data_IF_689919666436
#
_entry.id   IF_689919666436
#
_cell.length_a   1.000
_cell.length_b   1.000
_cell.length_c   1.000
_cell.angle_alpha   90.00
_cell.angle_beta   90.00
_cell.angle_gamma   90.00
#
_symmetry.space_group_name_H-M   'P 1'
#
loop_
_entity.id
_entity.type
_entity.pdbx_description
1 polymer ?
#
# COMPACT_ATOMS: atom_id res chain seq x y z
N UNK A 1 4.80 13.16 39.12
CA UNK A 1 5.29 13.73 37.43
C UNK A 1 4.15 14.72 36.93
N UNK A 2 2.76 14.78 36.88
CA UNK A 2 2.06 15.95 36.08
C UNK A 2 2.26 16.91 37.09
N UNK A 3 1.68 17.03 38.56
CA UNK A 3 2.04 17.58 39.80
C UNK A 3 2.98 18.21 39.41
N UNK A 4 4.78 17.71 39.67
CA UNK A 4 5.26 18.21 39.64
C UNK A 4 6.03 19.06 38.55
N UNK A 5 5.61 19.10 37.41
CA UNK A 5 5.52 19.77 35.77
C UNK A 5 4.45 21.14 36.15
N UNK A 6 3.29 20.96 36.83
CA UNK A 6 2.58 22.32 37.16
C UNK A 6 3.03 22.83 38.46
N UNK A 7 3.75 22.82 39.00
CA UNK A 7 4.61 23.52 40.15
C UNK A 7 5.08 24.61 39.62
N UNK A 8 5.91 25.13 38.90
CA UNK A 8 5.69 26.60 38.26
C UNK A 8 6.02 26.58 36.34
N UNK A 9 6.11 27.36 35.76
CA UNK A 9 6.25 27.45 34.93
C UNK A 9 7.85 27.48 34.07
N UNK A 10 8.68 27.88 34.94
CA UNK A 10 10.42 27.55 34.38
C UNK A 10 10.48 25.74 34.30
N UNK A 11 9.62 24.82 35.16
CA UNK A 11 9.72 23.72 35.02
C UNK A 11 8.91 22.91 34.08
N UNK A 12 7.71 23.33 34.05
CA UNK A 12 7.08 23.46 32.47
C UNK A 12 7.68 23.34 31.55
N UNK A 13 8.09 24.80 31.24
CA UNK A 13 9.16 25.07 30.41
C UNK A 13 10.37 23.73 29.22
N UNK A 14 10.77 23.39 30.87
CA UNK A 14 12.39 22.71 30.64
C UNK A 14 11.69 21.44 29.94
N UNK A 15 10.54 21.02 30.69
CA UNK A 15 10.04 19.75 30.56
C UNK A 15 9.50 19.82 28.61
N UNK A 16 9.04 21.16 28.55
CA UNK A 16 8.38 21.08 26.81
C UNK A 16 10.08 20.84 26.20
N UNK A 17 10.63 21.45 26.15
CA UNK A 17 11.92 21.36 25.86
C UNK A 17 12.44 20.79 25.64
N UNK A 18 12.57 19.42 26.81
CA UNK A 18 12.97 18.07 26.90
C UNK A 18 12.24 17.13 25.77
N UNK A 19 10.64 17.08 25.74
CA UNK A 19 10.27 16.37 25.07
C UNK A 19 10.11 16.67 23.40
N UNK A 20 10.39 17.80 23.00
CA UNK A 20 10.55 18.21 22.04
C UNK A 20 11.80 17.79 21.71
N UNK A 21 12.88 17.94 22.19
CA UNK A 21 14.22 17.28 22.21
C UNK A 21 14.27 15.76 21.95
N UNK A 22 13.61 15.36 23.01
CA UNK A 22 12.90 13.96 22.41
C UNK A 22 12.67 13.42 20.95
N UNK A 23 11.30 14.26 20.89
CA UNK A 23 10.85 13.55 19.73
C UNK A 23 11.59 14.47 18.33
N UNK A 24 12.88 15.62 18.08
CA UNK A 24 13.63 15.29 17.24
C UNK A 24 14.59 13.93 17.36
N UNK A 25 15.22 14.09 18.24
CA UNK A 25 16.70 13.09 18.72
C UNK A 25 15.67 11.51 17.89
N UNK A 26 14.50 11.03 18.35
CA UNK A 26 13.97 10.15 18.12
C UNK A 26 12.73 9.83 16.70
N UNK A 27 12.87 10.99 16.12
CA UNK A 27 12.31 11.50 14.64
C UNK A 27 10.79 10.87 14.71
N UNK A 28 9.94 11.92 15.75
CA UNK A 28 8.42 11.20 15.39
C UNK A 28 7.80 12.84 15.64
N UNK A 29 6.81 12.75 15.30
CA UNK A 29 5.90 14.01 15.08
C UNK A 29 5.06 14.29 16.35
N UNK A 30 5.29 13.92 17.83
CA UNK A 30 4.38 14.37 18.47
C UNK A 30 4.35 13.66 19.89
N UNK A 31 2.92 14.14 20.64
CA UNK A 31 2.88 13.42 21.78
C UNK A 31 0.93 13.15 21.79
N UNK A 32 0.74 11.89 22.38
CA UNK A 32 -0.73 12.08 23.09
C UNK A 32 -0.74 11.88 24.52
N UNK A 33 -1.16 12.92 24.71
CA UNK A 33 -1.63 13.19 26.29
C UNK A 33 -2.45 12.83 27.05
N UNK A 34 -2.62 11.50 28.52
CA UNK A 34 -3.48 10.76 28.61
C UNK A 34 -3.34 11.43 29.97
N UNK A 35 -4.31 12.26 30.34
CA UNK A 35 -4.39 12.40 31.68
C UNK A 35 -5.37 11.92 32.54
N UNK A 36 -4.92 10.90 33.33
CA UNK A 36 -5.90 10.70 34.08
C UNK A 36 -5.93 10.74 35.72
N UNK A 37 -5.59 11.77 35.95
CA UNK A 37 -4.90 12.15 37.67
C UNK A 37 -5.86 13.21 37.97
N UNK A 38 -6.56 12.86 39.19
CA UNK A 38 -7.33 14.56 39.69
C UNK A 38 -6.27 15.67 39.98
N UNK A 39 -6.91 16.69 39.31
CA UNK A 39 -6.03 18.19 38.82
C UNK A 39 -6.83 18.96 40.04
N UNK A 40 -6.39 19.58 40.98
CA UNK A 40 -6.88 20.80 41.41
C UNK A 40 -7.12 21.98 40.45
N UNK A 41 -8.93 22.62 40.81
CA UNK A 41 -8.65 23.71 40.22
C UNK A 41 -8.07 24.45 39.46
N UNK A 42 -6.83 25.03 40.37
CA UNK A 42 -5.91 26.14 40.45
C UNK A 42 -4.73 25.89 39.17
N UNK A 43 -4.93 24.36 38.89
CA UNK A 43 -3.66 24.11 38.16
C UNK A 43 -4.05 23.91 36.53
N UNK A 44 -5.39 23.73 36.36
CA UNK A 44 -6.27 24.10 35.04
C UNK A 44 -5.17 24.99 34.30
N UNK A 45 -5.48 25.88 34.20
CA UNK A 45 -4.68 27.29 33.81
C UNK A 45 -2.98 27.08 33.35
N UNK A 46 -2.02 26.10 34.41
CA UNK A 46 -1.34 26.11 33.73
C UNK A 46 -0.72 24.82 32.95
N UNK A 47 -2.19 23.62 33.40
CA UNK A 47 -2.07 22.23 32.45
C UNK A 47 -2.48 23.19 30.40
N UNK A 48 -3.39 24.29 30.84
CA UNK A 48 -3.65 24.33 29.35
C UNK A 48 -2.68 24.84 28.79
N UNK A 49 -1.89 26.06 29.76
CA UNK A 49 -0.42 26.76 28.84
C UNK A 49 0.46 25.91 28.93
N UNK A 50 0.97 24.37 29.56
CA UNK A 50 1.43 23.38 28.77
C UNK A 50 1.11 22.53 27.93
N UNK A 51 0.12 22.73 27.63
CA UNK A 51 -0.42 21.94 26.48
C UNK A 51 -0.04 22.87 25.25
N UNK A 52 -0.29 24.29 25.05
CA UNK A 52 -0.28 25.14 24.50
C UNK A 52 1.32 25.06 23.85
N UNK A 53 2.03 25.69 25.49
CA UNK A 53 3.81 25.93 25.07
C UNK A 53 3.73 24.61 24.07
N UNK A 54 3.89 22.95 24.32
CA UNK A 54 4.09 22.20 23.62
C UNK A 54 3.61 21.61 21.91
N UNK A 55 2.72 22.22 22.10
CA UNK A 55 1.80 22.25 20.86
C UNK A 55 2.93 23.38 19.78
N UNK A 56 2.81 24.59 20.23
CA UNK A 56 3.63 25.49 19.66
C UNK A 56 5.09 25.54 19.40
N UNK A 57 5.52 24.61 20.27
CA UNK A 57 7.48 24.73 20.32
C UNK A 57 7.66 23.17 19.18
N UNK A 58 6.44 22.18 19.69
CA UNK A 58 6.80 21.18 18.24
C UNK A 58 6.53 21.58 17.05
N UNK A 59 5.35 22.41 16.52
CA UNK A 59 4.99 23.03 15.77
C UNK A 59 6.29 24.12 15.21
N UNK A 60 6.84 24.30 15.63
CA UNK A 60 7.80 25.72 15.31
C UNK A 60 8.76 24.81 15.05
N UNK A 61 9.44 23.35 15.29
CA UNK A 61 10.85 22.71 15.92
C UNK A 61 10.56 21.54 14.86
N UNK A 62 9.24 21.01 14.40
CA UNK A 62 9.54 19.62 13.86
C UNK A 62 7.74 19.89 13.08
N UNK A 63 8.94 19.96 11.46
CA UNK A 63 7.21 19.71 10.35
C UNK A 63 6.47 19.43 10.56
N UNK A 64 5.28 19.45 10.67
CA UNK A 64 3.96 18.81 10.51
C UNK A 64 3.87 17.73 11.98
N UNK A 65 4.62 18.43 12.68
CA UNK A 65 3.90 18.20 14.57
C UNK A 65 2.70 18.13 14.46
N UNK A 66 2.01 16.85 14.95
CA UNK A 66 0.57 16.74 15.65
C UNK A 66 0.97 17.32 17.21
N UNK A 67 0.19 17.87 17.73
CA UNK A 67 -0.39 17.63 18.95
C UNK A 67 -1.55 17.53 19.06
N UNK A 68 -2.63 16.80 18.89
CA UNK A 68 -3.95 17.01 18.44
C UNK A 68 -4.83 17.77 18.84
N UNK A 69 -5.34 18.79 18.27
CA UNK A 69 -6.62 19.67 18.49
C UNK A 69 -6.94 20.18 17.46
N UNK A 70 -8.16 18.90 16.66
CA UNK A 70 -8.96 19.08 15.92
C UNK A 70 -10.37 19.10 17.00
N UNK A 71 -11.47 20.12 16.33
CA UNK A 71 -12.51 20.16 17.14
C UNK A 71 -13.19 19.30 17.56
N UNK A 72 -13.19 17.99 16.68
CA UNK A 72 -13.48 16.54 17.28
C UNK A 72 -12.47 15.82 16.04
N UNK A 73 -12.15 14.73 16.86
CA UNK A 73 -11.40 13.90 16.51
C UNK A 73 -11.13 12.21 17.59
N UNK A 74 -11.30 11.26 16.88
CA UNK A 74 -11.83 9.62 17.55
C UNK A 74 -10.38 9.12 17.74
N UNK A 75 -9.73 9.04 18.69
CA UNK A 75 -8.74 7.72 18.99
C UNK A 75 -9.62 6.51 19.58
N UNK A 76 -8.82 5.05 18.50
CA UNK A 76 -9.30 4.14 19.17
C UNK A 76 -8.06 3.68 20.10
N UNK A 77 -8.14 3.46 20.87
CA UNK A 77 -7.47 3.17 22.53
C UNK A 77 -7.45 1.76 22.25
N UNK A 78 -6.31 1.03 22.47
CA UNK A 78 -5.76 -0.36 22.20
C UNK A 78 -6.19 -1.23 20.85
N UNK A 79 -6.03 -0.85 19.89
CA UNK A 79 -6.36 -1.59 18.61
C UNK A 79 -5.24 -2.72 18.44
N UNK A 80 -4.56 -2.55 18.96
CA UNK A 80 -3.41 -4.04 19.28
C UNK A 80 -4.31 -5.02 19.99
N UNK A 81 -4.97 -5.29 20.65
CA UNK A 81 -6.05 -5.88 20.84
C UNK A 81 -6.26 -7.06 19.65
N UNK A 82 -6.43 -7.03 18.33
CA UNK A 82 -6.48 -7.72 17.50
C UNK A 82 -5.44 -8.53 17.25
N UNK A 83 -3.98 -8.43 17.69
CA UNK A 83 -3.45 -9.67 18.43
C UNK A 83 -3.39 -10.18 19.22
N UNK A 84 -3.46 -9.20 19.95
CA UNK A 84 -3.30 -9.61 22.05
C UNK A 84 -4.13 -10.76 22.29
N UNK A 85 -5.37 -10.43 21.68
CA UNK A 85 -6.81 -11.55 21.82
C UNK A 85 -6.48 -12.72 21.02
N UNK A 86 -5.68 -13.08 20.47
CA UNK A 86 -4.94 -14.29 20.20
C UNK A 86 -4.00 -15.33 20.60
N UNK A 87 -3.37 -14.67 21.58
CA UNK A 87 -2.80 -15.46 22.73
C UNK A 87 -3.48 -16.79 23.15
N UNK A 88 -4.76 -15.97 23.77
CA UNK A 88 -5.82 -16.72 24.58
C UNK A 88 -6.03 -17.99 23.39
N UNK A 89 -6.13 -17.85 22.36
CA UNK A 89 -6.84 -18.87 21.51
C UNK A 89 -5.79 -19.62 20.64
N UNK A 90 -4.83 -19.67 20.22
CA UNK A 90 -3.59 -20.04 20.23
C UNK A 90 -2.92 -21.01 21.05
N UNK A 91 -3.15 -20.91 22.29
CA UNK A 91 -2.79 -21.77 23.62
C UNK A 91 -3.76 -22.54 23.87
N UNK A 92 -5.37 -22.55 23.59
CA UNK A 92 -6.13 -23.13 23.47
C UNK A 92 -6.21 -24.08 22.04
N UNK A 93 -5.66 -23.89 20.79
CA UNK A 93 -5.89 -24.54 19.19
C UNK A 93 -4.67 -25.00 19.43
N UNK A 94 -3.24 -24.54 19.71
CA UNK A 94 -2.07 -25.32 19.85
C UNK A 94 -1.62 -24.57 18.58
N UNK A 95 -2.16 -23.38 18.23
CA UNK A 95 -1.83 -22.31 16.37
C UNK A 95 -0.19 -22.61 16.48
N UNK A 96 0.33 -22.64 15.30
CA UNK A 96 1.61 -22.26 15.10
C UNK A 96 1.57 -21.69 14.72
N UNK A 97 2.96 -20.49 14.88
CA UNK A 97 3.21 -19.43 14.15
C UNK A 97 2.63 -19.05 13.49
N UNK A 98 2.73 -19.13 12.54
CA UNK A 98 1.88 -18.86 10.73
C UNK A 98 0.42 -18.84 10.94
N UNK A 99 -0.13 -19.74 11.88
CA UNK A 99 -1.53 -19.94 11.85
C UNK A 99 -2.01 -18.55 12.97
N UNK A 100 -1.20 -18.29 13.89
CA UNK A 100 -1.00 -17.13 14.40
C UNK A 100 -1.08 -15.76 13.76
N UNK A 101 -0.49 -15.88 12.39
CA UNK A 101 -0.22 -14.52 12.07
C UNK A 101 -1.36 -14.61 10.60
N UNK A 102 -1.35 -15.63 9.95
CA UNK A 102 -2.96 -15.72 9.13
C UNK A 102 -3.95 -15.14 9.72
N UNK A 103 -4.35 -15.70 11.21
CA UNK A 103 -5.18 -15.04 12.00
C UNK A 103 -5.44 -14.14 12.54
N UNK A 104 -4.12 -12.94 12.93
CA UNK A 104 -3.82 -11.92 13.14
C UNK A 104 -4.56 -10.84 11.98
N UNK A 105 -4.01 -11.14 10.51
CA UNK A 105 -4.28 -10.61 9.39
C UNK A 105 -5.53 -10.35 9.49
N UNK A 106 -6.32 -11.51 9.24
CA UNK A 106 -8.02 -11.79 9.48
C UNK A 106 -8.24 -11.16 10.08
N UNK A 107 -8.05 -10.86 11.50
CA UNK A 107 -8.84 -10.27 12.51
C UNK A 107 -8.58 -8.64 12.31
N UNK A 108 -7.47 -8.46 12.33
CA UNK A 108 -6.78 -7.28 11.91
C UNK A 108 -7.59 -6.58 10.77
N UNK A 109 -7.74 -7.27 9.44
CA UNK A 109 -8.77 -6.65 8.35
C UNK A 109 -10.46 -6.79 8.62
N UNK A 110 -10.55 -7.78 9.17
CA UNK A 110 -11.77 -8.05 9.58
C UNK A 110 -12.41 -6.46 10.47
N UNK A 111 -11.78 -6.16 11.49
CA UNK A 111 -11.79 -5.14 12.60
C UNK A 111 -11.62 -3.99 11.41
N UNK A 112 -10.88 -3.66 10.62
CA UNK A 112 -10.49 -2.04 10.12
C UNK A 112 -11.29 -2.25 9.41
N UNK A 113 -12.21 -2.95 8.39
CA UNK A 113 -12.59 -2.83 7.74
C UNK A 113 -14.34 -3.17 7.22
N UNK A 114 -14.59 -3.18 9.23
CA UNK A 114 -15.68 -2.69 9.82
C UNK A 114 -16.08 -0.97 9.97
N UNK A 115 -14.80 -0.49 9.91
CA UNK A 115 -14.78 0.86 10.19
C UNK A 115 -14.37 1.78 9.14
N UNK A 116 -13.83 0.60 7.57
CA UNK A 116 -13.41 1.46 6.43
C UNK A 116 -14.40 2.40 5.80
N UNK A 117 -15.62 2.13 5.69
CA UNK A 117 -16.64 3.00 4.73
C UNK A 117 -16.89 4.62 5.51
N UNK A 118 -16.29 4.58 6.71
CA UNK A 118 -16.16 5.77 7.95
C UNK A 118 -15.11 6.53 7.44
N UNK A 119 -13.85 5.82 7.10
CA UNK A 119 -12.48 6.26 7.28
C UNK A 119 -12.21 6.73 6.05
N UNK A 120 -11.41 7.90 5.85
CA UNK A 120 -10.66 8.68 4.50
C UNK A 120 -9.40 7.73 4.60
N UNK A 121 -9.01 7.07 3.35
CA UNK A 121 -8.34 6.77 3.24
C UNK A 121 -6.81 6.94 2.58
N UNK A 122 -6.07 7.00 3.54
CA UNK A 122 -4.63 7.98 2.75
C UNK A 122 -3.74 7.06 2.18
N UNK A 123 -3.91 6.48 0.81
CA UNK A 123 -3.16 5.18 0.13
C UNK A 123 -1.85 6.46 -0.18
N UNK A 124 -1.07 6.15 -1.50
CA UNK A 124 0.54 6.33 -1.97
C UNK A 124 0.28 7.38 -2.79
N UNK A 125 0.59 8.20 -2.87
CA UNK A 125 0.80 9.37 -3.62
C UNK A 125 1.83 10.02 -4.33
N UNK A 126 3.18 9.37 -3.84
CA UNK A 126 4.32 9.83 -4.13
C UNK A 126 5.07 8.55 -5.28
N UNK A 127 5.85 9.19 -6.28
CA UNK A 127 6.54 8.54 -7.03
C UNK A 127 8.25 8.70 -6.67
N UNK A 128 8.95 7.42 -6.87
CA UNK A 128 8.64 6.11 -7.32
C UNK A 128 7.81 5.42 -6.25
N UNK A 129 6.78 4.97 -6.62
CA UNK A 129 6.11 3.77 -5.66
C UNK A 129 6.49 2.09 -5.93
N UNK A 130 6.81 1.75 -4.60
CA UNK A 130 7.31 -0.09 -4.89
C UNK A 130 6.23 -0.38 -3.53
N UNK A 131 6.29 -1.75 -3.86
CA UNK A 131 5.95 -2.45 -2.42
C UNK A 131 5.68 -4.10 -3.02
N UNK A 132 6.86 -4.45 -2.29
CA UNK A 132 6.61 -6.45 -2.17
C UNK A 132 5.73 -7.12 -1.48
N UNK A 133 4.94 -6.30 -0.84
CA UNK A 133 3.70 -6.49 0.08
C UNK A 133 4.49 -7.27 1.40
N UNK A 134 5.75 -7.09 1.48
CA UNK A 134 6.66 -7.39 2.87
C UNK A 134 5.99 -7.07 3.91
N UNK A 135 5.63 -7.84 5.16
CA UNK A 135 4.49 -7.42 6.36
C UNK A 135 5.82 -6.62 6.98
N UNK A 136 6.70 -6.65 7.13
CA UNK A 136 8.19 -6.38 7.99
C UNK A 136 8.03 -7.95 8.71
N UNK A 137 8.03 -9.22 8.20
CA UNK A 137 8.30 -10.57 9.11
C UNK A 137 8.16 -11.93 8.30
N UNK A 138 8.87 -12.46 8.53
CA UNK A 138 8.68 -13.80 7.88
C UNK A 138 9.13 -15.01 8.24
N UNK A 139 9.32 -16.24 7.38
CA UNK A 139 10.32 -17.15 7.59
C UNK A 139 11.40 -17.85 7.40
N UNK A 140 11.41 -16.43 6.19
CA UNK A 140 12.61 -16.24 5.19
C UNK A 140 13.00 -15.11 5.02
N UNK A 141 14.37 -14.57 4.73
CA UNK A 141 14.00 -13.43 3.28
C UNK A 141 14.43 -13.28 2.36
N UNK A 142 13.95 -12.73 1.44
CA UNK A 142 14.12 -13.03 -0.13
C UNK A 142 14.65 -11.69 -0.70
N UNK A 143 15.58 -11.63 -1.60
CA UNK A 143 16.06 -10.84 -2.43
C UNK A 143 15.49 -11.08 -3.92
N UNK A 144 14.57 -10.39 -4.58
CA UNK A 144 14.85 -10.56 -5.73
C UNK A 144 14.16 -12.41 -6.16
N UNK A 145 13.37 -12.81 -5.42
CA UNK A 145 13.13 -14.42 -5.35
C UNK A 145 14.10 -14.94 -4.85
N UNK A 146 15.16 -14.45 -4.47
CA UNK A 146 16.14 -15.70 -4.14
C UNK A 146 16.21 -15.25 -2.61
N UNK A 147 16.34 -16.12 -2.03
CA UNK A 147 16.12 -16.67 -0.15
C UNK A 147 17.60 -16.50 0.19
N UNK A 148 17.95 -14.82 1.22
CA UNK A 148 18.94 -14.58 1.49
C UNK A 148 19.40 -15.15 2.84
N UNK A 149 18.13 -15.66 3.36
CA UNK A 149 18.43 -16.29 4.94
C UNK A 149 16.86 -17.11 5.34
N UNK A 150 17.24 -18.35 4.96
CA UNK A 150 16.13 -19.24 5.90
C UNK A 150 15.52 -19.33 7.34
N UNK A 151 15.90 -18.22 8.25
CA UNK A 151 15.36 -17.68 9.16
C UNK A 151 14.48 -16.98 9.46
N UNK A 152 13.75 -17.15 10.40
CA UNK A 152 12.69 -16.30 11.09
C UNK A 152 12.94 -14.95 11.02
N UNK A 153 12.15 -13.92 10.85
CA UNK A 153 12.10 -12.74 11.44
C UNK A 153 11.49 -11.80 11.23
N UNK A 154 11.76 -10.64 12.31
CA UNK A 154 10.76 -9.39 12.49
C UNK A 154 11.26 -8.35 12.56
N UNK A 155 11.50 -7.10 11.73
CA UNK A 155 11.45 -6.21 11.28
C UNK A 155 10.51 -5.30 10.50
N UNK A 156 9.61 -4.10 11.32
CA UNK A 156 8.78 -3.66 10.97
C UNK A 156 9.17 -2.26 9.99
N UNK A 157 10.36 -2.24 10.16
CA UNK A 157 11.26 -0.89 9.11
C UNK A 157 11.34 -1.41 7.86
N UNK A 158 11.26 -3.08 7.18
CA UNK A 158 10.95 -3.08 6.14
C UNK A 158 9.79 -3.48 5.94
N UNK A 159 8.66 -2.89 6.58
CA UNK A 159 7.54 -3.28 5.69
C UNK A 159 6.92 -2.38 4.57
N UNK A 160 6.58 -2.97 3.70
CA UNK A 160 6.36 -2.05 2.83
C UNK A 160 4.86 -1.67 2.43
N UNK A 161 4.32 -1.00 1.56
CA UNK A 161 2.91 -0.33 1.73
C UNK A 161 2.09 -1.63 1.04
N UNK A 162 0.66 -1.62 2.50
CA UNK A 162 0.00 -3.25 2.03
C UNK A 162 -1.23 -2.48 1.22
N UNK A 163 -1.86 -3.53 0.60
CA UNK A 163 -3.29 -2.71 -0.02
C UNK A 163 -3.69 -1.84 1.01
N UNK A 164 -4.29 -0.61 0.77
CA UNK A 164 -5.23 0.53 1.20
C UNK A 164 -6.47 -0.40 1.69
N UNK A 165 -7.06 -0.82 0.73
CA UNK A 165 -8.49 -1.64 0.06
C UNK A 165 -8.58 -2.45 0.50
N UNK A 166 -9.12 -3.05 2.05
CA UNK A 166 -9.49 -4.50 2.46
C UNK A 166 -10.10 -5.69 1.90
N UNK A 167 -9.98 -6.82 1.82
CA UNK A 167 -10.21 -7.82 0.84
C UNK A 167 -11.65 -8.17 1.06
N UNK A 168 -12.27 -8.10 2.53
CA UNK A 168 -13.46 -8.34 2.49
C UNK A 168 -14.36 -7.29 1.97
N UNK A 169 -15.71 -7.74 1.32
CA UNK A 169 -16.78 -6.63 1.44
C UNK A 169 -17.29 -6.48 3.35
N UNK A 170 -18.26 -5.49 3.43
CA UNK A 170 -19.03 -5.38 4.18
C UNK A 170 -20.00 -6.58 4.43
N UNK A 171 -20.89 -6.64 5.88
CA UNK A 171 -21.55 -7.52 6.15
C UNK A 171 -22.72 -7.93 5.07
N UNK A 172 -22.88 -6.76 4.73
CA UNK A 172 -24.16 -6.85 3.61
C UNK A 172 -24.53 -7.96 2.76
N UNK A 173 -23.38 -8.71 2.64
CA UNK A 173 -23.23 -10.37 1.81
C UNK A 173 -23.13 -11.17 2.78
N UNK A 174 -24.53 -11.93 3.34
CA UNK A 174 -24.55 -13.12 4.33
C UNK A 174 -24.46 -14.60 3.94
N UNK A 175 -23.29 -14.57 2.33
CA UNK A 175 -22.75 -15.66 2.10
C UNK A 175 -21.68 -15.79 1.40
N UNK A 176 -20.27 -15.25 2.14
CA UNK A 176 -19.11 -15.57 1.89
C UNK A 176 -18.42 -15.93 2.82
N UNK A 177 -17.73 -17.68 3.35
CA UNK A 177 -17.11 -17.78 4.42
C UNK A 177 -15.62 -17.97 3.74
N UNK A 178 -15.22 -17.53 2.23
CA UNK A 178 -13.89 -18.01 1.96
C UNK A 178 -13.11 -17.01 1.43
N UNK A 179 -12.11 -16.84 2.73
CA UNK A 179 -11.32 -15.87 2.35
C UNK A 179 -10.20 -15.76 1.33
N UNK A 180 -10.32 -16.52 0.57
CA UNK A 180 -9.68 -16.76 -0.89
C UNK A 180 -10.50 -16.40 -1.89
N UNK A 181 -11.66 -15.62 -2.00
CA UNK A 181 -12.37 -14.92 -2.81
C UNK A 181 -11.75 -13.74 -3.50
N UNK A 182 -10.82 -13.05 -3.08
CA UNK A 182 -10.44 -11.89 -3.01
C UNK A 182 -9.14 -12.35 -3.23
N UNK A 183 -8.44 -11.84 -2.80
CA UNK A 183 -6.68 -11.81 -2.18
C UNK A 183 -6.07 -12.31 -0.92
N UNK A 184 -5.36 -12.93 -0.61
CA UNK A 184 -4.71 -13.00 0.80
C UNK A 184 -2.88 -12.85 1.17
N UNK A 185 -2.62 -12.35 1.82
CA UNK A 185 -1.28 -12.91 2.12
C UNK A 185 -0.87 -13.91 2.03
N UNK A 186 0.27 -14.33 1.59
CA UNK A 186 1.47 -15.48 1.11
C UNK A 186 2.64 -15.22 1.79
N UNK A 187 2.98 -16.64 2.45
CA UNK A 187 4.00 -16.80 3.67
C UNK A 187 5.33 -17.92 3.20
N UNK A 188 4.44 -18.64 1.91
CA UNK A 188 5.95 -19.76 1.39
C UNK A 188 6.57 -19.52 -0.01
N UNK A 189 6.55 -18.28 -0.50
CA UNK A 189 7.10 -17.56 -1.14
C UNK A 189 6.91 -15.99 -0.95
N UNK A 190 7.70 -15.51 -1.59
CA UNK A 190 7.91 -14.09 -1.86
C UNK A 190 9.29 -13.53 -2.86
N UNK A 191 9.02 -12.45 -3.48
CA UNK A 191 10.00 -11.49 -4.54
C UNK A 191 11.02 -10.85 -3.52
N UNK A 192 10.65 -10.41 -2.52
CA UNK A 192 11.35 -9.13 -1.59
C UNK A 192 10.69 -9.47 -0.05
N UNK A 193 11.58 -9.24 0.66
CA UNK A 193 11.34 -9.84 2.01
C UNK A 193 10.45 -11.18 2.33
N UNK A 194 9.60 -11.26 3.21
CA UNK A 194 9.17 -12.87 3.62
C UNK A 194 7.48 -12.96 3.32
N UNK A 195 6.58 -12.03 2.13
CA UNK A 195 5.54 -12.57 2.12
C UNK A 195 4.96 -11.52 0.54
N UNK A 196 4.32 -12.55 0.03
CA UNK A 196 3.59 -11.53 -1.03
C UNK A 196 2.02 -11.53 -1.23
N UNK A 197 1.33 -11.61 -2.06
CA UNK A 197 -0.12 -11.47 -2.16
C UNK A 197 -0.66 -12.79 -3.18
N UNK A 198 -1.45 -13.60 -2.76
CA UNK A 198 -2.11 -14.62 -3.39
C UNK A 198 -3.46 -14.45 -3.72
N UNK A 199 -3.81 -14.63 -5.29
CA UNK A 199 -5.04 -14.26 -5.83
C UNK A 199 -5.46 -15.74 -6.34
N UNK A 200 -6.77 -16.35 -6.11
CA UNK A 200 -7.40 -17.31 -6.62
C UNK A 200 -8.75 -16.89 -7.26
N UNK A 201 -9.58 -16.12 -6.80
CA UNK A 201 -10.37 -15.69 -7.55
C UNK A 201 -10.96 -15.14 -8.65
N UNK A 202 -11.40 -15.36 -9.69
CA UNK A 202 -10.59 -14.53 -11.01
C UNK A 202 -12.46 -13.72 -11.45
N UNK A 203 -13.58 -14.10 -10.77
CA UNK A 203 -14.62 -12.57 -10.30
C UNK A 203 -14.08 -11.36 -10.30
N UNK A 204 -13.96 -10.54 -10.90
CA UNK A 204 -14.24 -9.28 -10.96
C UNK A 204 -12.93 -8.81 -10.48
N UNK A 205 -12.24 -7.48 -11.12
CA UNK A 205 -11.57 -7.00 -10.74
C UNK A 205 -11.08 -6.62 -9.33
N UNK A 206 -10.45 -6.69 -8.52
CA UNK A 206 -9.78 -6.60 -6.96
C UNK A 206 -9.21 -4.95 -6.92
N UNK A 207 -9.78 -4.60 -6.66
CA UNK A 207 -8.54 -2.72 -6.37
C UNK A 207 -7.70 -3.27 -4.89
N UNK A 208 -6.21 -2.80 -5.12
CA UNK A 208 -5.71 -2.95 -4.02
C UNK A 208 -5.50 -1.78 -3.01
N UNK A 209 -4.91 -0.47 -4.46
CA UNK A 209 -4.67 0.83 -3.60
C UNK A 209 -5.67 1.70 -3.96
N UNK A 210 -6.30 2.46 -3.06
CA UNK A 210 -6.94 3.99 -3.26
C UNK A 210 -5.50 5.00 -3.30
N UNK A 211 -5.25 5.10 -4.43
CA UNK A 211 -3.46 6.32 -4.44
C UNK A 211 -4.37 7.70 -5.21
N UNK A 212 -2.81 8.24 -5.30
CA UNK A 212 -3.45 9.67 -6.51
C UNK A 212 -1.73 10.06 -6.67
N UNK A 213 -1.09 9.38 -7.55
CA UNK A 213 0.06 9.61 -8.22
C UNK A 213 -0.29 10.61 -9.55
N UNK A 214 0.40 12.13 -8.80
CA UNK A 214 -0.10 12.76 -10.37
C UNK A 214 1.31 12.13 -11.66
N UNK A 215 -0.06 12.01 -12.68
CA UNK A 215 0.90 11.95 -14.23
C UNK A 215 0.78 12.99 -15.30
N UNK A 216 1.65 14.04 -14.29
CA UNK A 216 1.70 15.29 -14.87
C UNK A 216 2.08 14.82 -16.27
N UNK A 217 3.03 13.88 -16.90
CA UNK A 217 3.90 13.15 -17.73
C UNK A 217 3.71 11.87 -17.82
N UNK A 218 4.27 10.99 -18.80
CA UNK A 218 4.57 9.58 -18.88
C UNK A 218 4.50 8.82 -17.67
N UNK A 219 4.19 7.95 -17.24
CA UNK A 219 4.41 6.05 -16.23
C UNK A 219 5.39 5.24 -17.35
N UNK A 220 6.29 4.63 -15.97
CA UNK A 220 6.44 3.48 -16.16
C UNK A 220 6.08 2.43 -15.23
N UNK A 221 5.52 1.70 -15.35
CA UNK A 221 4.49 0.71 -14.39
C UNK A 221 4.83 -0.93 -14.81
N UNK A 222 5.60 -1.97 -13.67
CA UNK A 222 6.00 -2.72 -13.47
C UNK A 222 5.09 -3.50 -12.32
N UNK A 223 5.14 -4.97 -12.50
CA UNK A 223 5.13 -5.35 -11.45
C UNK A 223 5.90 -7.14 -11.61
N UNK A 224 6.13 -7.96 -10.88
CA UNK A 224 6.26 -9.12 -10.35
C UNK A 224 5.42 -9.98 -9.95
N UNK A 225 5.01 -11.39 -11.16
CA UNK A 225 4.17 -12.24 -10.39
C UNK A 225 4.21 -13.77 -10.83
N UNK A 226 3.85 -14.55 -10.29
CA UNK A 226 4.10 -16.32 -10.33
C UNK A 226 2.52 -17.15 -10.56
N UNK A 227 2.84 -17.54 -11.22
CA UNK A 227 1.42 -18.55 -11.74
C UNK A 227 1.68 -19.93 -10.97
N UNK A 228 0.45 -20.88 -10.74
CA UNK A 228 0.92 -22.10 -10.51
C UNK A 228 0.95 -23.31 -11.72
N UNK A 229 0.02 -22.36 -12.49
CA UNK A 229 -0.05 -22.89 -13.85
C UNK A 229 -0.34 -21.67 -15.29
N UNK A 230 0.98 -21.53 -15.42
CA UNK A 230 1.01 -20.21 -16.33
C UNK A 230 0.55 -20.64 -17.64
N UNK A 231 -0.42 -21.63 -18.20
CA UNK A 231 -0.62 -22.26 -19.23
C UNK A 231 -2.15 -21.70 -19.44
N UNK A 232 -2.80 -21.75 -17.95
CA UNK A 232 -4.42 -20.88 -18.26
C UNK A 232 -4.85 -20.39 -17.45
N UNK A 233 -3.74 -19.16 -16.64
CA UNK A 233 -3.98 -18.73 -15.46
C UNK A 233 -2.64 -17.38 -15.97
N UNK A 234 -3.43 -16.21 -15.64
CA UNK A 234 -2.61 -14.71 -16.44
C UNK A 234 -3.17 -13.83 -14.98
N UNK A 235 -2.05 -13.08 -14.66
CA UNK A 235 -2.40 -11.77 -13.54
C UNK A 235 -2.18 -10.82 -14.52
N UNK A 236 -3.12 -8.96 -14.67
CA UNK A 236 -3.18 -8.46 -14.83
C UNK A 236 -2.86 -7.21 -13.98
N UNK A 237 -2.43 -6.01 -13.91
CA UNK A 237 -2.62 -5.40 -13.20
C UNK A 237 -3.39 -4.20 -13.45
N UNK A 238 -4.25 -3.58 -12.93
CA UNK A 238 -5.23 -2.89 -13.40
C UNK A 238 -5.42 -1.27 -12.81
N UNK A 239 -5.17 -0.18 -13.84
CA UNK A 239 -4.58 0.84 -12.93
C UNK A 239 -6.37 1.60 -13.49
N UNK A 240 -6.60 2.65 -12.62
CA UNK A 240 -7.80 3.71 -13.15
C UNK A 240 -6.88 5.32 -12.98
N UNK A 241 -6.68 5.97 -14.38
CA UNK A 241 -6.67 7.24 -14.27
C UNK A 241 -7.81 8.18 -14.63
N UNK A 242 -7.72 9.42 -13.75
CA UNK A 242 -9.09 10.04 -13.59
C UNK A 242 -8.42 11.14 -14.46
N UNK A 243 -9.58 11.64 -14.90
CA UNK A 243 -9.17 13.51 -15.14
C UNK A 243 -10.62 14.76 -14.27
N UNK A 244 -9.79 14.97 -13.06
CA UNK A 244 -10.35 15.83 -12.53
C UNK A 244 -11.36 16.93 -13.36
N UNK A 245 -10.72 17.72 -14.43
CA UNK A 245 -11.03 18.44 -15.32
C UNK A 245 -12.33 18.36 -16.06
N UNK A 246 -12.68 16.57 -16.49
CA UNK A 246 -13.12 16.41 -17.73
C UNK A 246 -14.41 15.44 -16.83
N UNK A 247 -13.92 14.67 -15.22
CA UNK A 247 -14.61 13.95 -14.99
C UNK A 247 -15.17 13.04 -15.61
N UNK A 248 -14.05 12.76 -16.14
CA UNK A 248 -13.74 10.77 -17.14
C UNK A 248 -13.10 10.03 -16.17
N UNK A 249 -13.11 8.55 -16.63
CA UNK A 249 -12.18 7.72 -15.59
C UNK A 249 -11.67 6.99 -16.89
N UNK A 250 -10.54 6.17 -17.27
CA UNK A 250 -9.66 5.92 -18.23
C UNK A 250 -9.68 4.36 -17.38
N UNK A 251 -10.14 3.31 -17.92
CA UNK A 251 -9.00 1.91 -17.48
C UNK A 251 -8.31 1.42 -17.76
N UNK A 252 -6.93 0.75 -17.44
CA UNK A 252 -6.08 0.55 -17.76
C UNK A 252 -5.40 -0.87 -17.82
N UNK A 253 -5.63 -1.77 -18.72
CA UNK A 253 -5.39 -3.46 -18.20
C UNK A 253 -3.87 -3.03 -19.00
N UNK A 254 -2.97 -3.29 -17.50
CA UNK A 254 -1.49 -4.20 -17.95
C UNK A 254 -1.61 -5.76 -17.51
N UNK A 255 -2.28 -6.42 -19.04
CA UNK A 255 -1.68 -7.72 -19.23
C UNK A 255 -0.56 -7.90 -20.47
N UNK A 256 -0.68 -9.28 -20.95
CA UNK A 256 -0.49 -10.09 -22.11
C UNK A 256 -1.31 -9.21 -23.45
N UNK A 257 -0.75 -9.76 -24.70
CA UNK A 257 -1.41 -9.28 -25.89
C UNK A 257 -3.06 -9.98 -25.96
N UNK A 258 -3.14 -11.29 -25.13
CA UNK A 258 -4.00 -11.92 -25.98
C UNK A 258 -5.13 -11.75 -24.21
N UNK A 259 -5.17 -10.96 -23.55
CA UNK A 259 -5.93 -10.47 -22.48
C UNK A 259 -6.89 -9.75 -22.89
N UNK A 260 -8.85 -10.43 -22.79
CA UNK A 260 -9.51 -9.60 -22.78
C UNK A 260 -9.72 -8.53 -22.33
N UNK A 261 -9.55 -7.26 -22.96
CA UNK A 261 -10.37 -6.14 -22.63
C UNK A 261 -11.58 -5.78 -22.66
N UNK A 262 -12.52 -5.23 -22.23
CA UNK A 262 -14.19 -5.30 -22.35
C UNK A 262 -14.27 -4.20 -23.64
N UNK A 263 -15.05 -4.39 -24.06
CA UNK A 263 -15.70 -3.49 -25.31
C UNK A 263 -16.22 -1.77 -24.53
N UNK A 264 -15.73 -1.77 -23.37
CA UNK A 264 -15.63 -0.75 -22.82
C UNK A 264 -15.13 0.73 -23.78
N UNK A 265 -16.11 1.71 -24.09
CA UNK A 265 -15.13 3.30 -24.36
C UNK A 265 -14.05 3.54 -23.51
N UNK A 266 -14.00 3.47 -22.24
CA UNK A 266 -13.07 4.02 -21.31
C UNK A 266 -12.44 3.27 -20.57
N UNK A 267 -11.97 1.90 -21.51
CA UNK A 267 -10.65 0.90 -21.18
C UNK A 267 -10.16 0.50 -22.38
N UNK A 268 -8.84 0.38 -21.80
CA UNK A 268 -7.69 0.17 -22.62
C UNK A 268 -6.79 -1.31 -22.72
N UNK A 269 -5.84 -1.24 -23.19
CA UNK A 269 -4.96 -2.11 -22.68
C UNK A 269 -3.37 -1.54 -22.55
N UNK A 270 -2.62 -1.75 -21.75
CA UNK A 270 -1.12 -0.90 -21.72
C UNK A 270 -0.58 -2.19 -22.85
N UNK A 271 0.70 -1.21 -23.89
CA UNK A 271 1.35 -1.98 -24.65
C UNK A 271 2.71 -2.80 -23.64
N UNK A 272 2.78 -4.15 -23.75
CA UNK A 272 3.88 -4.32 -22.86
C UNK A 272 5.37 -4.05 -23.70
N UNK A 273 6.30 -3.99 -22.70
CA UNK A 273 7.68 -3.02 -23.62
C UNK A 273 8.39 -4.64 -23.94
N UNK A 274 9.28 -5.10 -24.92
CA UNK A 274 9.83 -5.89 -24.62
C UNK A 274 11.31 -5.96 -24.13
N UNK A 275 11.94 -7.00 -23.71
CA UNK A 275 13.20 -7.07 -23.21
C UNK A 275 14.41 -5.63 -23.75
N UNK A 276 14.27 -5.15 -25.23
CA UNK A 276 15.23 -4.41 -25.89
C UNK A 276 14.67 -3.17 -25.48
N UNK A 277 13.28 -2.55 -25.31
CA UNK A 277 12.49 -1.10 -25.15
C UNK A 277 12.67 -0.94 -23.69
N UNK A 278 12.87 -2.09 -22.62
CA UNK A 278 13.23 -2.27 -20.67
C UNK A 278 14.33 -1.94 -20.91
N UNK A 279 15.24 -2.66 -21.16
CA UNK A 279 16.80 -2.39 -21.62
C UNK A 279 17.78 -0.65 -21.80
N UNK A 280 16.15 -0.32 -23.09
CA UNK A 280 16.37 1.04 -23.44
C UNK A 280 15.94 2.46 -22.10
N UNK A 281 15.04 1.57 -21.48
CA UNK A 281 14.66 2.62 -20.44
C UNK A 281 15.25 2.69 -19.24
N UNK A 282 16.14 1.52 -19.56
CA UNK A 282 17.75 2.21 -18.03
C UNK A 282 18.37 2.88 -18.68
N UNK A 283 18.67 3.03 -20.16
CA UNK A 283 19.70 3.98 -20.69
C UNK A 283 19.80 5.18 -20.80
N UNK A 284 18.07 5.52 -20.44
CA UNK A 284 17.28 6.94 -20.56
C UNK A 284 17.24 7.13 -19.19
N UNK A 285 17.62 6.60 -17.84
CA UNK A 285 17.67 6.78 -16.55
C UNK A 285 16.33 6.44 -15.59
N UNK A 286 15.46 5.43 -16.39
CA UNK A 286 14.34 4.45 -15.62
C UNK A 286 15.59 4.21 -14.18
N UNK A 287 14.81 4.31 -13.08
CA UNK A 287 15.15 4.12 -11.99
C UNK A 287 14.31 2.60 -11.18
N UNK A 288 14.64 1.70 -11.85
CA UNK A 288 13.37 0.47 -11.64
C UNK A 288 13.93 -0.29 -10.24
N UNK A 289 13.04 -0.74 -9.22
CA UNK A 289 13.49 -1.94 -8.11
C UNK A 289 13.11 -2.53 -8.13
N UNK A 290 12.82 -3.14 -9.46
CA UNK A 290 12.33 -4.55 -10.15
C UNK A 290 13.66 -4.53 -11.51
N UNK A 291 14.84 -5.80 -11.77
CA UNK A 291 15.72 -5.74 -12.64
C UNK A 291 14.86 -6.17 -14.19
N UNK A 292 15.60 -5.37 -14.52
CA UNK A 292 15.45 -5.86 -16.54
C UNK A 292 15.67 -6.88 -16.79
N UNK A 293 14.74 -7.45 -16.43
CA UNK A 293 14.29 -9.19 -17.64
C UNK A 293 13.12 -9.57 -17.03
N UNK A 294 12.85 -10.09 -18.29
CA UNK A 294 11.51 -11.09 -18.40
C UNK A 294 10.93 -12.23 -17.04
N UNK A 295 12.04 -12.24 -16.36
CA UNK A 295 12.09 -13.46 -15.32
C UNK A 295 13.19 -13.00 -14.42
N UNK A 296 12.94 -13.42 -12.83
CA UNK A 296 14.07 -13.78 -12.05
C UNK A 296 13.90 -14.65 -10.96
N UNK A 297 14.73 -15.39 -10.83
CA UNK A 297 14.07 -16.62 -9.77
C UNK A 297 12.99 -17.13 -9.39
N UNK A 298 12.38 -17.84 -10.47
CA UNK A 298 10.70 -17.98 -11.48
C UNK A 298 10.05 -16.61 -10.88
N UNK A 299 10.03 -15.79 -11.05
CA UNK A 299 9.31 -15.10 -10.94
C UNK A 299 8.91 -14.19 -12.11
N UNK A 300 7.87 -13.84 -12.86
CA UNK A 300 7.92 -13.51 -14.22
C UNK A 300 7.84 -12.08 -13.76
N UNK A 301 8.14 -10.73 -14.90
CA UNK A 301 8.18 -8.95 -14.50
C UNK A 301 7.31 -8.77 -15.87
N UNK A 302 6.63 -7.95 -16.21
CA UNK A 302 6.10 -7.02 -17.27
C UNK A 302 6.61 -5.89 -16.87
N UNK A 303 6.82 -5.01 -18.22
CA UNK A 303 6.76 -3.73 -18.37
C UNK A 303 5.83 -2.90 -18.92
N UNK A 304 5.16 -1.91 -18.50
CA UNK A 304 4.75 -0.98 -19.34
C UNK A 304 4.82 0.66 -19.66
N UNK A 305 5.13 1.48 -20.83
CA UNK A 305 5.43 2.80 -20.59
C UNK A 305 3.30 3.13 -21.30
N UNK A 306 3.40 4.30 -20.15
CA UNK A 306 2.07 4.71 -20.18
C UNK A 306 2.28 6.16 -20.66
N UNK A 307 2.24 6.34 -22.01
CA UNK A 307 2.40 8.18 -22.61
C UNK A 307 1.29 8.75 -22.41
N UNK A 308 1.36 10.23 -22.22
CA UNK A 308 0.51 11.02 -21.67
C UNK A 308 0.17 11.96 -22.94
N UNK A 309 0.17 11.95 -23.84
CA UNK A 309 0.42 12.66 -25.07
C UNK A 309 -0.63 13.44 -25.16
N UNK A 310 -1.44 12.79 -25.03
CA UNK A 310 -3.09 13.46 -26.05
C UNK A 310 -3.85 13.81 -24.40
N UNK A 311 -3.44 13.74 -23.28
CA UNK A 311 -3.99 13.96 -22.22
C UNK A 311 -4.16 15.64 -21.75
N UNK A 312 -5.57 15.76 -21.24
CA UNK A 312 -5.23 17.36 -20.37
C UNK A 312 -4.48 17.64 -19.41
N UNK A 313 -3.65 18.19 -19.01
CA UNK A 313 -2.96 18.62 -17.86
C UNK A 313 -3.79 18.25 -16.74
N UNK A 314 -2.80 17.68 -15.60
CA UNK A 314 -3.77 16.92 -14.29
C UNK A 314 -4.34 15.89 -14.15
N UNK A 315 -4.10 14.93 -15.13
CA UNK A 315 -4.23 13.40 -15.05
C UNK A 315 -3.87 12.71 -13.99
N UNK A 316 -4.35 11.98 -12.96
CA UNK A 316 -4.00 11.59 -11.98
C UNK A 316 -4.38 9.60 -11.90
N UNK A 317 -3.33 8.87 -11.34
CA UNK A 317 -3.55 7.41 -11.06
C UNK A 317 -4.25 7.36 -9.66
N UNK A 318 -5.00 7.07 -9.39
CA UNK A 318 -6.70 7.30 -8.51
C UNK A 318 -6.57 5.91 -8.03
N UNK A 319 -6.34 4.83 -8.65
CA UNK A 319 -7.04 3.24 -8.19
C UNK A 319 -5.16 2.54 -8.91
N UNK A 320 -4.60 1.30 -8.04
CA UNK A 320 -4.35 0.24 -8.73
C UNK A 320 -4.85 -1.12 -8.14
N UNK A 321 -5.65 -2.14 -8.75
CA UNK A 321 -5.98 -3.01 -8.79
C UNK A 321 -5.13 -4.34 -9.47
N UNK A 322 -6.02 -5.32 -9.62
CA UNK A 322 -5.55 -6.59 -10.05
C UNK A 322 -6.85 -7.41 -10.57
N UNK A 323 -6.14 -8.54 -11.87
CA UNK A 323 -7.50 -8.93 -12.27
C UNK A 323 -6.79 -10.61 -12.14
N UNK A 324 -7.38 -11.55 -12.06
CA UNK A 324 -6.96 -12.93 -12.41
C UNK A 324 -7.97 -13.43 -13.78
N UNK A 325 -6.87 -13.48 -14.78
CA UNK A 325 -7.84 -14.76 -15.83
C UNK A 325 -7.21 -15.83 -15.58
N UNK A 326 -8.62 -16.93 -16.25
CA UNK A 326 -8.47 -17.80 -16.11
C UNK A 326 -9.13 -18.95 -16.89
N UNK A 327 -8.41 -19.48 -18.06
CA UNK A 327 -8.88 -20.28 -19.29
C UNK A 327 -10.10 -20.94 -18.45
N UNK A 328 -11.05 -21.60 -19.54
CA UNK A 328 -12.21 -22.19 -19.19
C UNK A 328 -11.57 -23.68 -18.57
N UNK A 329 -10.36 -24.25 -19.04
CA UNK A 329 -9.66 -25.36 -18.45
C UNK A 329 -8.97 -25.12 -17.40
N UNK A 330 -8.61 -23.90 -16.74
CA UNK A 330 -8.15 -23.74 -15.32
C UNK A 330 -9.12 -24.14 -14.37
N UNK A 331 -8.44 -24.97 -13.46
CA UNK A 331 -8.95 -25.91 -12.34
C UNK A 331 -8.86 -24.40 -11.23
N UNK A 332 -10.08 -24.81 -10.57
CA UNK A 332 -10.89 -23.64 -9.72
C UNK A 332 -10.04 -23.57 -8.41
N UNK A 333 -8.90 -24.12 -7.90
CA UNK A 333 -8.02 -24.16 -7.05
C UNK A 333 -6.56 -23.55 -7.73
N UNK A 334 -6.30 -22.83 -8.79
CA UNK A 334 -5.52 -21.94 -9.63
C UNK A 334 -5.53 -21.07 -9.14
N UNK A 335 -4.27 -20.33 -9.26
CA UNK A 335 -3.98 -19.00 -8.29
C UNK A 335 -2.77 -18.56 -8.96
N UNK A 336 -2.22 -17.08 -8.87
CA UNK A 336 -1.23 -16.26 -8.93
C UNK A 336 -0.65 -15.83 -7.74
N UNK A 337 0.56 -15.54 -7.78
CA UNK A 337 0.80 -15.06 -6.96
C UNK A 337 1.48 -13.40 -7.24
N UNK A 338 1.23 -12.11 -6.59
CA UNK A 338 1.88 -11.00 -6.83
C UNK A 338 3.02 -10.89 -6.11
N UNK A 339 4.42 -10.78 -6.55
CA UNK A 339 4.95 -10.11 -6.00
C UNK A 339 5.52 -9.04 -5.36
N UNK A 340 5.86 -7.78 -6.20
CA UNK A 340 5.85 -6.77 -6.15
C UNK A 340 4.82 -5.63 -7.35
N UNK A 341 4.87 -4.67 -7.15
CA UNK A 341 4.10 -3.42 -7.83
C UNK A 341 5.24 -2.34 -7.44
N UNK A 342 5.59 -1.88 -9.09
CA UNK A 342 6.57 -0.70 -9.26
C UNK A 342 6.09 0.34 -10.16
N UNK A 343 5.70 1.77 -9.58
CA UNK A 343 5.86 2.76 -10.78
C UNK A 343 6.92 3.88 -10.52
N UNK A 344 7.29 4.52 -11.38
CA UNK A 344 7.75 5.66 -11.86
C UNK A 344 7.78 6.79 -12.53
N UNK A 345 7.60 7.70 -12.47
CA UNK A 345 7.33 8.48 -13.67
C UNK A 345 8.47 8.12 -15.07
N UNK A 346 7.86 8.38 -15.96
CA UNK A 346 8.58 7.88 -17.06
C UNK A 346 9.07 8.90 -17.58
N UNK A 347 9.80 8.82 -19.17
CA UNK A 347 10.92 9.89 -19.38
C UNK A 347 10.45 10.43 -20.75
N UNK A 348 9.54 11.73 -20.56
CA UNK A 348 8.92 12.50 -21.54
C UNK A 348 9.96 12.97 -22.78
N UNK A 349 11.28 13.46 -22.15
CA UNK A 349 12.27 13.31 -23.31
C UNK A 349 12.73 12.52 -24.08
N UNK A 350 12.39 11.39 -23.92
CA UNK A 350 12.82 10.36 -24.17
C UNK A 350 11.91 9.75 -24.74
N UNK A 351 11.05 9.69 -24.85
CA UNK A 351 9.40 9.17 -25.85
C UNK A 351 9.48 8.45 -27.10
N UNK A 352 10.56 8.95 -27.73
CA UNK A 352 10.79 8.57 -29.58
C UNK A 352 11.19 7.66 -29.21
N UNK A 353 12.19 7.41 -28.74
CA UNK A 353 13.23 6.35 -28.55
C UNK A 353 12.50 4.68 -27.99
N UNK A 354 11.07 4.91 -27.70
CA UNK A 354 10.63 3.64 -27.53
C UNK A 354 9.43 3.48 -28.59
N UNK A 355 10.20 2.24 -29.39
CA UNK A 355 8.86 2.13 -30.38
C UNK A 355 7.86 1.39 -30.22
N UNK A 356 7.57 0.97 -28.83
CA UNK A 356 5.67 0.13 -28.16
C UNK A 356 5.85 1.51 -26.93
N UNK A 357 4.53 2.01 -27.21
CA UNK A 357 4.60 2.93 -25.80
C UNK A 357 2.62 2.78 -25.70
N UNK A 358 2.02 2.95 -24.76
CA UNK A 358 0.86 3.42 -24.30
C UNK A 358 0.13 4.71 -24.58
N UNK A 359 -0.47 4.55 -25.74
CA UNK A 359 -0.98 6.26 -25.38
C UNK A 359 -2.09 6.54 -25.16
N UNK A 360 -2.36 6.91 -24.22
CA UNK A 360 -3.84 7.14 -22.57
C UNK A 360 -4.38 8.07 -23.56
N UNK A 361 -5.45 8.27 -23.87
CA UNK A 361 -6.52 8.63 -24.55
C UNK A 361 -7.93 8.47 -23.81
N UNK A 362 -8.43 9.76 -23.31
CA UNK A 362 -9.77 10.09 -22.76
C UNK A 362 -10.64 10.63 -24.19
N UNK A 363 -11.34 9.48 -24.83
CA UNK A 363 -12.13 9.62 -25.95
C UNK A 363 -14.15 10.08 -25.38
N UNK A 364 -14.33 11.66 -25.72
CA UNK A 364 -15.38 11.90 -25.82
C UNK A 364 -16.20 11.28 -26.09
N UNK A 365 -17.10 10.82 -25.84
CA UNK A 365 -18.80 9.73 -26.25
C UNK A 365 -19.34 11.21 -27.47
N UNK A 366 -19.16 10.30 -28.87
CA UNK A 366 -19.73 11.51 -29.77
C UNK A 366 -21.40 11.55 -29.57
#
# INVERSE_FOLDING_TARGET
>A
MLRDILQSEEFMVRVVEALVTVSKVCQFHGWLLNIECALESSKVGMLRDFVQLLTERCHAEIPGSLVMNFRFSVALFAPGWTFESLEESSKRDQLEPDDRNVQFLQMNDRFWNRLWRHLYVRGPIRLPFYTSFCLGSGKFYNRLGKTQSDECWFNLAKQNFQPSIPYTPPLEYETRNDPLSHWTHHFDGALDGGSCLKLRNDEHDKRLFACDFPCADDLIVCYAHRNNNPATVDLALVLKAYSFRQHECLRIVCANADCHVGDRSNEMRAIPLDKEASLQLLKLGATSQLPLADTINGWEIRYYYLSAEQLPPGIRIVDIGIKLHKEPEAHSTDYALLGAIHLQAGIPTHREYLPQRTVLLFDRPE
#
